data_IF_526008106832
#
_entry.id   IF_526008106832
#
_cell.length_a   1.000
_cell.length_b   1.000
_cell.length_c   1.000
_cell.angle_alpha   90.00
_cell.angle_beta   90.00
_cell.angle_gamma   90.00
#
_symmetry.space_group_name_H-M   'P 1'
#
loop_
_entity.id
_entity.type
_entity.pdbx_description
1 polymer ?
#
# COMPACT_ATOMS: atom_id res chain seq x y z
N UNK A 1 -17.71 23.28 -8.56
CA UNK A 1 -18.17 22.36 -9.59
C UNK A 1 -16.57 21.36 -9.18
N UNK A 2 -17.09 20.81 -8.47
CA UNK A 2 -16.42 19.14 -7.89
C UNK A 2 -16.50 18.22 -9.12
N UNK A 3 -15.39 18.27 -9.85
CA UNK A 3 -15.24 17.32 -11.13
C UNK A 3 -15.20 15.72 -10.50
N UNK A 4 -15.70 14.40 -10.36
CA UNK A 4 -15.97 13.17 -10.19
C UNK A 4 -15.17 12.84 -11.34
N UNK A 5 -13.52 12.74 -10.90
CA UNK A 5 -12.44 11.75 -11.82
C UNK A 5 -12.78 10.69 -11.39
N UNK A 6 -13.44 9.56 -12.32
CA UNK A 6 -12.94 7.86 -12.37
C UNK A 6 -11.96 7.49 -12.99
N UNK A 7 -11.15 6.66 -12.23
CA UNK A 7 -9.75 6.16 -13.03
C UNK A 7 -9.62 5.44 -14.29
N UNK A 8 -10.86 5.06 -15.11
CA UNK A 8 -10.92 5.37 -16.20
C UNK A 8 -11.24 6.92 -16.76
N UNK A 9 -11.51 7.86 -16.04
CA UNK A 9 -11.63 9.35 -16.69
C UNK A 9 -10.49 9.40 -16.76
N UNK A 10 -9.22 9.63 -16.09
CA UNK A 10 -7.70 9.33 -15.61
C UNK A 10 -7.62 9.75 -17.24
N UNK A 11 -7.44 8.34 -17.89
CA UNK A 11 -7.15 8.24 -19.07
C UNK A 11 -8.04 8.93 -20.34
N UNK A 12 -9.41 9.19 -20.16
CA UNK A 12 -10.08 9.77 -21.17
C UNK A 12 -10.06 11.24 -20.80
N UNK A 13 -9.78 11.80 -19.49
CA UNK A 13 -9.61 13.50 -19.36
C UNK A 13 -7.93 13.53 -20.02
N UNK A 14 -7.12 12.81 -19.84
CA UNK A 14 -5.72 13.08 -20.32
C UNK A 14 -5.51 12.83 -21.30
N UNK A 15 -6.09 11.89 -21.75
CA UNK A 15 -6.02 12.11 -23.47
C UNK A 15 -6.83 13.24 -24.56
N UNK A 16 -8.00 13.61 -23.62
CA UNK A 16 -8.46 14.95 -24.01
C UNK A 16 -7.46 16.13 -23.71
N UNK A 17 -7.06 15.99 -22.43
CA UNK A 17 -5.71 16.97 -22.21
C UNK A 17 -4.49 16.71 -23.53
N UNK A 18 -4.09 15.61 -24.05
CA UNK A 18 -3.21 15.57 -24.91
C UNK A 18 -3.88 15.74 -26.11
N UNK A 19 -5.23 15.62 -26.97
CA UNK A 19 -6.05 16.07 -27.91
C UNK A 19 -5.97 17.63 -27.83
N UNK A 20 -6.23 17.96 -26.68
CA UNK A 20 -6.74 19.54 -26.63
C UNK A 20 -5.31 20.11 -27.41
N UNK A 21 -3.97 19.47 -26.45
CA UNK A 21 -2.71 20.16 -27.18
C UNK A 21 -2.08 19.76 -28.31
N UNK A 22 -2.55 18.67 -29.00
CA UNK A 22 -2.07 17.96 -30.45
C UNK A 22 -3.20 19.41 -31.17
N UNK A 23 -4.42 19.58 -30.59
CA UNK A 23 -5.52 20.46 -31.70
C UNK A 23 -4.78 21.98 -31.58
N UNK A 24 -4.25 21.95 -30.78
CA UNK A 24 -3.68 23.60 -30.52
C UNK A 24 -2.35 24.26 -31.17
N UNK A 25 -1.44 22.93 -31.43
CA UNK A 25 -0.34 23.54 -32.26
C UNK A 25 0.24 22.66 -33.40
N UNK A 26 -0.68 22.59 -34.18
CA UNK A 26 -0.23 21.78 -35.53
C UNK A 26 1.02 22.80 -36.20
N UNK A 27 1.58 23.74 -35.81
CA UNK A 27 2.19 24.11 -36.65
C UNK A 27 3.45 24.74 -36.06
N UNK A 28 3.96 24.49 -34.45
CA UNK A 28 5.27 24.65 -34.44
C UNK A 28 5.91 23.42 -33.42
N UNK A 29 6.81 22.96 -33.54
CA UNK A 29 7.84 22.42 -32.39
C UNK A 29 8.25 20.89 -32.23
N UNK A 30 9.02 20.22 -32.94
CA UNK A 30 9.80 19.13 -32.30
C UNK A 30 10.22 18.74 -30.58
N UNK A 31 9.86 20.34 -30.06
CA UNK A 31 9.81 20.55 -28.45
C UNK A 31 9.07 19.65 -27.84
N UNK A 32 7.30 19.94 -28.27
CA UNK A 32 6.04 19.37 -27.81
C UNK A 32 6.39 17.70 -28.05
N UNK A 33 6.57 16.93 -29.00
CA UNK A 33 6.78 15.74 -29.19
C UNK A 33 8.01 14.87 -28.06
N UNK A 34 8.89 15.57 -28.24
CA UNK A 34 10.39 15.02 -27.14
C UNK A 34 9.82 15.39 -26.18
N UNK A 35 8.71 16.36 -25.54
CA UNK A 35 8.23 16.17 -24.20
C UNK A 35 7.25 15.26 -23.83
N UNK A 36 6.53 15.62 -24.88
CA UNK A 36 6.08 14.03 -24.66
C UNK A 36 6.08 12.74 -24.64
N UNK A 37 7.59 12.07 -25.13
CA UNK A 37 7.94 11.03 -25.20
C UNK A 37 8.39 10.67 -24.04
N UNK A 38 9.28 11.84 -23.43
CA UNK A 38 10.01 12.33 -22.10
C UNK A 38 8.96 11.79 -21.18
N UNK A 39 7.85 12.54 -20.98
CA UNK A 39 6.80 12.64 -20.52
C UNK A 39 6.32 11.34 -20.32
N UNK A 40 5.99 10.18 -21.16
CA UNK A 40 5.44 8.97 -21.29
C UNK A 40 6.63 8.08 -21.10
N UNK A 41 7.97 8.01 -21.19
CA UNK A 41 8.92 7.54 -20.76
C UNK A 41 9.35 7.79 -19.03
N UNK A 42 9.08 9.18 -18.56
CA UNK A 42 8.86 9.11 -16.99
C UNK A 42 7.94 8.92 -16.66
N UNK A 43 6.15 8.60 -16.60
CA UNK A 43 5.31 7.78 -16.38
C UNK A 43 5.75 6.13 -16.24
N UNK A 44 6.18 5.94 -17.73
CA UNK A 44 6.68 4.52 -17.82
C UNK A 44 7.80 4.18 -16.61
N UNK A 45 8.49 4.90 -16.03
CA UNK A 45 9.67 4.90 -15.03
C UNK A 45 8.71 4.64 -13.53
N UNK A 46 7.71 5.55 -13.71
CA UNK A 46 7.05 6.20 -12.36
C UNK A 46 6.44 4.98 -11.48
N UNK A 47 5.72 4.07 -11.58
CA UNK A 47 5.43 2.96 -11.06
C UNK A 47 5.38 1.56 -11.10
N UNK A 48 7.08 1.21 -10.23
CA UNK A 48 6.97 -0.32 -10.00
C UNK A 48 6.03 -0.88 -9.20
N UNK A 49 4.53 -1.08 -9.65
CA UNK A 49 3.47 -2.00 -9.12
C UNK A 49 4.10 -3.61 -9.27
N UNK A 50 4.21 -4.20 -8.00
CA UNK A 50 4.15 -5.10 -7.80
C UNK A 50 2.93 -5.97 -8.19
N UNK A 51 2.97 -6.96 -9.19
CA UNK A 51 1.74 -7.52 -10.14
C UNK A 51 0.94 -7.85 -9.53
N UNK A 52 1.35 -9.20 -8.54
CA UNK A 52 0.71 -9.50 -7.16
C UNK A 52 0.10 -8.73 -6.18
N UNK A 53 0.20 -7.40 -6.15
CA UNK A 53 -0.50 -6.49 -5.04
C UNK A 53 -1.35 -5.92 -5.90
N UNK A 54 -2.66 -6.39 -6.59
CA UNK A 54 -3.95 -5.61 -7.20
C UNK A 54 -4.56 -5.62 -6.17
N UNK A 55 -4.96 -6.59 -5.32
CA UNK A 55 -5.84 -6.56 -4.34
C UNK A 55 -5.76 -5.23 -2.92
N UNK A 56 -4.00 -5.08 -2.53
CA UNK A 56 -3.72 -3.92 -1.86
C UNK A 56 -4.18 -2.42 -2.54
N UNK A 57 -4.06 -2.64 -3.81
CA UNK A 57 -3.99 -1.51 -4.36
C UNK A 57 -5.73 -0.93 -4.72
N UNK A 58 -6.43 -2.07 -4.68
CA UNK A 58 -8.05 -1.81 -4.94
C UNK A 58 -8.59 -1.60 -3.64
N UNK A 59 -8.01 -2.07 -2.52
CA UNK A 59 -8.42 -1.93 -1.02
C UNK A 59 -8.02 -0.15 -0.80
N UNK A 60 -6.61 0.24 -0.55
CA UNK A 60 -6.61 1.18 -0.61
C UNK A 60 -7.43 2.20 -1.85
N UNK A 61 -7.86 2.09 -2.85
CA UNK A 61 -8.65 3.18 -3.85
C UNK A 61 -10.02 3.33 -3.29
N UNK A 62 -10.41 2.12 -2.76
CA UNK A 62 -12.12 1.48 -1.96
C UNK A 62 -11.76 2.46 -0.60
N UNK A 63 -10.49 2.38 0.02
CA UNK A 63 -10.99 3.17 1.09
C UNK A 63 -10.62 4.63 1.55
N UNK A 64 -10.03 5.27 0.20
CA UNK A 64 -10.18 6.88 0.22
C UNK A 64 -11.43 7.24 -0.65
N UNK A 65 -12.15 6.78 -0.74
CA UNK A 65 -13.51 7.10 -1.60
C UNK A 65 -13.94 7.99 -0.27
N UNK A 66 -14.77 9.30 -0.95
CA UNK A 66 -15.64 9.70 0.26
C UNK A 66 -16.75 9.34 1.03
N UNK A 67 -17.27 9.70 2.14
CA UNK A 67 -18.58 9.64 2.66
C UNK A 67 -19.99 10.50 2.43
N UNK A 68 -21.40 9.91 1.57
CA UNK A 68 -22.11 11.00 1.35
C UNK A 68 -22.47 11.86 2.62
N UNK A 69 -22.94 13.18 2.12
CA UNK A 69 -23.42 13.92 2.93
C UNK A 69 -24.26 13.71 4.31
N UNK A 70 -25.22 13.04 3.87
CA UNK A 70 -26.40 12.98 4.45
C UNK A 70 -26.63 11.31 5.35
N UNK A 71 -25.19 10.86 4.91
CA UNK A 71 -25.21 9.13 5.46
C UNK A 71 -25.06 9.22 6.74
N UNK A 72 -25.91 8.09 7.48
CA UNK A 72 -26.49 7.90 9.16
C UNK A 72 -24.81 7.64 9.66
N UNK A 73 -23.64 6.98 8.98
CA UNK A 73 -22.69 7.04 9.99
C UNK A 73 -21.71 8.41 10.09
N UNK A 74 -22.14 10.16 9.86
CA UNK A 74 -21.76 11.32 10.46
C UNK A 74 -22.95 11.40 11.66
N UNK A 75 -23.95 10.79 11.75
CA UNK A 75 -24.69 11.06 13.52
C UNK A 75 -23.83 10.11 14.02
N UNK A 76 -23.52 8.74 13.71
CA UNK A 76 -22.89 7.84 14.34
C UNK A 76 -21.76 8.59 14.73
N UNK A 77 -20.78 9.37 14.10
CA UNK A 77 -19.72 9.86 14.30
C UNK A 77 -19.64 11.02 15.52
N UNK A 78 -20.75 12.01 15.22
CA UNK A 78 -21.13 12.88 15.98
C UNK A 78 -21.58 13.01 17.61
N UNK A 79 -22.16 11.36 18.08
CA UNK A 79 -22.50 11.44 19.31
C UNK A 79 -21.49 9.99 19.77
N UNK A 80 -20.51 9.90 19.21
CA UNK A 80 -19.89 8.56 19.42
C UNK A 80 -18.52 9.80 19.94
N UNK A 81 -18.29 10.80 19.49
CA UNK A 81 -17.20 11.26 19.59
C UNK A 81 -17.94 12.56 20.64
N UNK A 82 -17.94 12.86 21.93
CA UNK A 82 -18.50 13.90 22.39
C UNK A 82 -17.24 14.54 23.39
N UNK A 83 -16.22 13.91 23.85
CA UNK A 83 -15.37 14.31 24.63
C UNK A 83 -13.82 15.46 24.35
N UNK A 84 -13.79 15.01 22.78
CA UNK A 84 -12.38 15.77 22.49
C UNK A 84 -12.31 16.30 21.03
N UNK A 85 -13.94 17.63 21.25
CA UNK A 85 -14.55 18.60 20.23
C UNK A 85 -12.89 18.89 19.06
N UNK A 86 -11.84 19.07 19.36
CA UNK A 86 -10.66 19.44 18.71
C UNK A 86 -9.94 18.81 18.01
N UNK A 87 -10.21 17.43 18.39
CA UNK A 87 -9.55 16.12 17.88
C UNK A 87 -10.34 15.16 16.68
N UNK A 88 -11.73 15.46 17.32
CA UNK A 88 -12.73 15.59 16.15
C UNK A 88 -12.68 15.78 15.06
N UNK A 89 -12.97 17.41 15.08
CA UNK A 89 -12.83 18.37 14.08
C UNK A 89 -11.67 17.75 13.00
N UNK A 90 -10.35 17.30 13.83
CA UNK A 90 -9.25 17.84 12.86
C UNK A 90 -9.12 15.74 12.15
N UNK A 91 -9.87 14.71 12.31
CA UNK A 91 -9.62 13.88 12.00
C UNK A 91 -10.72 12.86 11.38
N UNK A 92 -12.61 13.94 11.80
CA UNK A 92 -13.55 13.58 11.04
C UNK A 92 -13.47 13.45 9.48
N UNK A 93 -12.50 13.59 8.79
CA UNK A 93 -12.61 13.20 7.42
C UNK A 93 -12.18 11.92 7.30
N UNK A 94 -11.14 11.20 7.76
CA UNK A 94 -10.07 9.91 8.21
C UNK A 94 -11.04 8.91 9.07
N UNK A 95 -11.88 9.40 9.67
CA UNK A 95 -12.93 8.66 10.50
C UNK A 95 -14.11 8.42 9.73
N UNK A 96 -14.78 9.59 8.97
CA UNK A 96 -15.83 8.72 8.52
C UNK A 96 -15.47 8.20 7.05
N UNK A 97 -13.99 8.06 6.69
CA UNK A 97 -14.09 7.04 5.77
C UNK A 97 -13.98 5.70 6.32
N UNK A 98 -13.12 5.41 7.69
CA UNK A 98 -13.41 4.80 8.22
C UNK A 98 -14.26 4.11 8.83
N UNK A 99 -15.43 4.46 9.12
CA UNK A 99 -16.86 3.84 9.03
C UNK A 99 -17.32 3.33 8.38
N UNK A 100 -17.52 4.22 6.89
CA UNK A 100 -17.64 3.75 5.92
C UNK A 100 -17.35 2.07 5.24
N UNK A 101 -16.22 2.26 5.76
CA UNK A 101 -15.19 1.07 5.23
C UNK A 101 -15.73 -0.48 6.14
N UNK A 102 -15.67 0.28 7.46
CA UNK A 102 -16.34 -0.84 8.15
C UNK A 102 -17.71 -1.54 7.99
N UNK A 103 -18.51 -0.49 7.30
CA UNK A 103 -20.03 -0.96 6.90
C UNK A 103 -19.73 -1.61 5.89
N UNK A 104 -18.68 -1.19 4.80
CA UNK A 104 -18.86 -1.68 3.64
C UNK A 104 -18.11 -3.78 4.17
N UNK A 105 -17.40 -3.88 5.46
CA UNK A 105 -16.93 -4.64 5.31
C UNK A 105 -18.03 -6.06 6.39
N UNK A 106 -18.58 -5.10 7.12
CA UNK A 106 -19.70 -5.82 8.02
C UNK A 106 -20.88 -5.98 6.66
N UNK A 107 -21.21 -5.09 5.67
CA UNK A 107 -22.38 -5.89 4.53
C UNK A 107 -21.74 -7.17 4.00
N UNK A 108 -20.80 -7.90 4.50
CA UNK A 108 -20.34 -9.14 3.84
C UNK A 108 -19.40 -9.69 2.19
N UNK A 109 -19.01 -8.07 1.85
CA UNK A 109 -18.05 -7.83 0.90
C UNK A 109 -16.86 -8.41 0.45
N UNK A 110 -16.62 -9.35 2.01
CA UNK A 110 -15.27 -10.20 2.07
C UNK A 110 -15.78 -11.78 2.56
N UNK A 111 -15.12 -12.53 1.98
CA UNK A 111 -15.66 -13.72 2.88
C UNK A 111 -14.34 -14.46 3.08
N UNK A 112 -14.36 -15.40 4.58
CA UNK A 112 -13.08 -16.64 4.80
C UNK A 112 -11.70 -15.64 5.19
N UNK A 113 -10.68 -15.73 4.73
CA UNK A 113 -9.92 -15.51 4.51
C UNK A 113 -9.44 -13.69 4.38
N UNK A 114 -9.77 -13.36 3.29
CA UNK A 114 -10.16 -11.93 3.01
C UNK A 114 -10.36 -11.14 4.09
N UNK A 115 -11.70 -11.33 4.51
CA UNK A 115 -11.64 -10.34 5.88
C UNK A 115 -10.12 -10.20 6.73
N UNK A 116 -8.84 -11.24 6.72
CA UNK A 116 -8.18 -10.81 7.19
C UNK A 116 -7.11 -9.85 6.63
N UNK A 117 -7.09 -10.37 5.52
CA UNK A 117 -6.44 -9.95 4.05
C UNK A 117 -6.79 -8.26 3.98
N UNK A 118 -7.97 -8.07 4.32
CA UNK A 118 -8.45 -6.41 4.10
C UNK A 118 -8.85 -5.85 5.17
N UNK A 119 -8.68 -6.62 6.21
CA UNK A 119 -8.26 -5.70 7.69
C UNK A 119 -6.67 -5.63 7.40
N UNK A 120 -5.91 -6.13 7.24
CA UNK A 120 -4.44 -5.62 7.73
C UNK A 120 -4.21 -4.49 6.54
N UNK A 121 -4.76 -4.58 5.62
CA UNK A 121 -5.19 -3.38 4.53
C UNK A 121 -5.24 -2.02 5.22
N UNK A 122 -6.60 -2.03 5.94
CA UNK A 122 -7.14 -1.27 6.39
C UNK A 122 -6.71 -0.72 7.52
N UNK A 123 -6.12 -1.39 8.48
CA UNK A 123 -5.30 -1.42 9.67
C UNK A 123 -3.86 -0.11 9.31
N UNK A 124 -2.76 -1.06 8.34
CA UNK A 124 -2.47 -0.12 7.76
C UNK A 124 -2.75 1.31 6.82
N UNK A 125 -3.84 0.83 5.64
CA UNK A 125 -4.15 2.78 5.40
C UNK A 125 -4.86 4.04 7.06
N UNK A 126 -5.49 3.45 7.93
CA UNK A 126 -5.31 4.07 8.95
C UNK A 126 -3.97 4.28 9.92
N UNK A 127 -3.80 3.69 9.95
CA UNK A 127 -2.41 4.18 10.49
C UNK A 127 -1.65 5.02 9.95
N UNK A 128 -1.51 4.45 8.55
CA UNK A 128 -0.86 6.14 7.98
C UNK A 128 -1.42 7.64 7.49
N UNK A 129 -2.65 7.61 7.94
CA UNK A 129 -3.68 8.33 7.68
C UNK A 129 -3.50 8.92 9.09
N UNK A 130 -3.37 8.56 10.31
CA UNK A 130 -3.26 8.63 11.35
C UNK A 130 -1.82 9.15 12.48
N UNK A 131 -0.70 8.31 11.97
CA UNK A 131 0.20 8.10 12.84
C UNK A 131 1.14 9.27 12.92
N UNK A 132 1.10 10.21 11.95
CA UNK A 132 1.69 11.76 12.23
C UNK A 132 1.26 12.38 13.23
N UNK A 133 0.30 11.67 14.33
CA UNK A 133 -0.15 11.95 15.86
C UNK A 133 -0.66 11.15 16.69
N UNK A 134 0.05 10.96 17.70
CA UNK A 134 0.17 10.25 19.11
C UNK A 134 -1.50 10.07 19.29
N UNK A 135 -2.26 11.35 19.24
CA UNK A 135 -3.60 11.45 20.20
C UNK A 135 -4.84 10.92 19.39
N UNK A 136 -4.30 10.31 18.17
CA UNK A 136 -5.93 9.36 17.41
C UNK A 136 -6.09 8.60 17.94
N UNK A 137 -5.36 7.26 18.64
CA UNK A 137 -5.83 6.12 19.22
C UNK A 137 -7.02 5.68 20.40
N UNK A 138 -7.06 6.94 20.67
CA UNK A 138 -8.35 7.16 21.78
C UNK A 138 -9.40 7.03 20.72
N UNK A 139 -9.28 7.93 19.93
CA UNK A 139 -10.50 8.00 18.78
C UNK A 139 -10.64 6.53 17.80
N UNK A 140 -9.80 6.09 17.47
CA UNK A 140 -9.68 4.79 17.06
C UNK A 140 -10.21 4.15 17.44
N UNK A 141 -9.98 3.98 18.93
CA UNK A 141 -10.55 2.75 19.74
C UNK A 141 -12.20 3.00 19.60
N UNK A 142 -12.65 4.16 19.70
CA UNK A 142 -13.82 4.10 20.16
C UNK A 142 -14.34 3.39 19.14
N UNK A 143 -13.97 4.22 17.46
CA UNK A 143 -15.13 4.23 16.34
C UNK A 143 -14.86 2.53 16.30
N UNK A 144 -13.48 2.12 16.31
CA UNK A 144 -13.52 0.34 15.74
C UNK A 144 -14.22 -0.70 16.87
N UNK A 145 -14.51 -0.15 18.28
CA UNK A 145 -15.07 -1.00 19.41
C UNK A 145 -16.79 -0.35 19.48
N UNK A 146 -17.15 0.68 19.12
CA UNK A 146 -18.18 1.55 18.89
C UNK A 146 -19.02 1.06 17.70
N UNK A 147 -18.74 0.95 16.75
CA UNK A 147 -19.01 0.08 15.67
C UNK A 147 -19.51 -1.15 15.93
N UNK A 148 -18.86 -2.32 16.06
CA UNK A 148 -18.92 -3.27 16.64
C UNK A 148 -20.07 -3.56 17.46
N UNK A 149 -20.21 -2.50 18.27
CA UNK A 149 -21.07 -3.17 19.13
C UNK A 149 -22.68 -2.62 19.33
N UNK A 150 -22.95 -1.63 17.94
CA UNK A 150 -23.76 -0.84 18.10
C UNK A 150 -24.61 -1.18 16.46
N UNK A 151 -23.78 -1.22 15.96
CA UNK A 151 -24.30 -1.15 13.95
C UNK A 151 -24.49 -2.91 13.65
N UNK A 152 -24.33 -4.09 14.45
CA UNK A 152 -24.26 -5.02 14.34
C UNK A 152 -24.56 -6.70 15.39
N UNK A 153 -25.78 -6.34 15.58
CA UNK A 153 -26.25 -7.61 16.67
C UNK A 153 -26.10 -8.95 16.53
N UNK A 154 -25.69 -8.87 15.39
CA UNK A 154 -24.81 -10.56 14.88
C UNK A 154 -23.55 -10.50 14.55
N UNK A 155 -22.83 -10.85 15.97
CA UNK A 155 -20.98 -10.70 16.04
C UNK A 155 -20.42 -11.59 15.24
N UNK A 156 -20.42 -10.38 14.31
CA UNK A 156 -19.09 -10.58 13.70
C UNK A 156 -17.60 -9.26 13.83
N UNK A 157 -17.21 -9.84 14.60
CA UNK A 157 -15.85 -8.90 15.16
C UNK A 157 -15.09 -8.68 14.26
N UNK A 158 -15.32 -8.29 12.93
CA UNK A 158 -14.75 -7.99 11.86
C UNK A 158 -13.73 -6.90 12.24
N UNK A 159 -12.64 -6.36 12.04
CA UNK A 159 -11.28 -6.31 12.19
C UNK A 159 -11.42 -5.94 13.29
N UNK A 160 -10.80 -5.90 14.61
CA UNK A 160 -11.28 -5.59 16.24
C UNK A 160 -9.95 -4.92 15.99
N UNK A 161 -10.21 -4.05 17.20
CA UNK A 161 -9.71 -2.79 17.91
C UNK A 161 -7.86 -3.40 17.98
N UNK A 162 -8.39 -4.54 18.93
CA UNK A 162 -7.22 -5.51 19.71
C UNK A 162 -6.10 -5.79 18.64
N UNK A 163 -6.51 -6.43 17.50
CA UNK A 163 -5.52 -6.33 16.64
C UNK A 163 -4.77 -5.68 15.53
N UNK A 164 -5.91 -4.61 15.41
CA UNK A 164 -5.19 -2.84 15.36
C UNK A 164 -3.75 -2.32 15.97
N UNK A 165 -4.12 -2.43 17.69
CA UNK A 165 -3.50 -2.13 18.22
C UNK A 165 -2.18 -3.16 18.52
N UNK A 166 -2.05 -4.15 18.03
CA UNK A 166 -1.28 -4.95 18.12
C UNK A 166 -0.13 -4.54 16.68
N UNK A 167 -1.00 -4.59 15.48
CA UNK A 167 -0.16 -4.23 14.61
C UNK A 167 0.17 -2.98 14.10
N UNK A 168 -0.05 -2.12 15.40
CA UNK A 168 -0.20 -0.42 15.02
C UNK A 168 1.82 -0.52 15.49
N UNK A 169 2.29 -1.55 16.00
CA UNK A 169 4.06 -1.57 16.33
C UNK A 169 5.09 -2.24 14.84
N UNK A 170 4.01 -2.92 13.75
CA UNK A 170 4.25 -3.33 12.72
C UNK A 170 4.30 -2.36 11.72
N UNK A 171 3.68 -1.96 11.80
CA UNK A 171 3.56 -0.64 10.82
C UNK A 171 4.14 0.74 10.57
N UNK A 172 4.71 0.67 11.90
CA UNK A 172 5.89 1.81 12.35
C UNK A 172 7.37 0.71 11.54
N UNK A 173 7.36 -0.11 11.01
CA UNK A 173 8.26 -0.63 10.18
C UNK A 173 8.04 -1.28 9.27
N UNK A 174 8.80 -0.47 8.08
CA UNK A 174 8.15 -0.62 6.40
C UNK A 174 8.57 -1.52 6.58
N UNK A 175 9.72 -2.43 6.68
CA UNK A 175 10.14 -3.82 5.88
C UNK A 175 9.09 -4.93 6.50
N UNK A 176 8.55 -4.93 8.04
CA UNK A 176 7.19 -5.63 8.40
C UNK A 176 6.36 -5.68 8.10
N UNK A 177 5.72 -4.30 7.06
CA UNK A 177 4.66 -4.36 6.23
C UNK A 177 4.99 -5.22 5.27
N UNK A 178 5.73 -5.04 4.02
CA UNK A 178 5.98 -5.71 3.28
C UNK A 178 5.70 -7.43 3.44
N UNK A 179 6.63 -7.95 4.83
CA UNK A 179 6.58 -9.15 5.34
C UNK A 179 4.85 -9.56 5.40
N UNK A 180 4.11 -8.45 6.25
CA UNK A 180 3.15 -8.84 6.28
C UNK A 180 1.56 -8.82 4.87
N UNK A 181 2.17 -8.37 4.03
CA UNK A 181 1.62 -8.39 2.41
C UNK A 181 1.87 -9.99 2.05
N UNK A 182 3.14 -10.15 1.62
CA UNK A 182 3.70 -11.33 1.41
C UNK A 182 2.73 -12.08 1.75
N UNK A 183 2.08 -13.00 3.13
CA UNK A 183 1.22 -14.07 3.20
C UNK A 183 0.42 -13.81 2.45
N UNK A 184 -0.70 -12.74 1.98
CA UNK A 184 -1.81 -12.87 1.05
C UNK A 184 -1.58 -12.91 -0.09
N UNK A 185 -0.34 -12.75 -0.44
CA UNK A 185 0.05 -12.82 -1.78
C UNK A 185 0.89 -13.62 -2.56
N UNK A 186 0.99 -15.08 -1.62
CA UNK A 186 2.24 -15.96 -1.88
C UNK A 186 1.46 -16.47 -3.04
N UNK A 187 0.63 -17.00 -3.18
CA UNK A 187 -0.17 -18.15 -4.65
C UNK A 187 0.35 -17.12 -5.55
N UNK A 188 -0.33 -15.98 -5.55
CA UNK A 188 0.52 -14.72 -6.77
C UNK A 188 1.85 -14.61 -7.11
N UNK A 189 2.37 -14.66 -6.07
CA UNK A 189 4.12 -14.84 -6.09
C UNK A 189 4.41 -16.34 -6.76
N UNK A 190 3.84 -17.17 -6.13
CA UNK A 190 4.03 -18.54 -6.79
C UNK A 190 4.16 -18.85 -8.39
N UNK A 191 2.87 -18.24 -8.76
CA UNK A 191 2.36 -18.19 -10.20
C UNK A 191 3.11 -17.30 -11.19
N UNK A 192 3.79 -15.79 -10.45
CA UNK A 192 4.94 -15.57 -11.65
C UNK A 192 5.98 -15.82 -11.30
N UNK A 193 6.96 -16.57 -10.32
CA UNK A 193 8.11 -17.18 -10.48
C UNK A 193 7.60 -19.23 -11.27
N UNK A 194 6.91 -19.26 -11.39
CA UNK A 194 6.72 -20.38 -12.27
C UNK A 194 6.53 -20.05 -13.61
N UNK A 195 5.72 -19.14 -14.27
CA UNK A 195 5.68 -18.90 -15.81
C UNK A 195 6.76 -18.13 -15.96
N UNK A 196 7.50 -17.39 -15.04
CA UNK A 196 8.95 -16.36 -15.60
C UNK A 196 9.17 -15.33 -16.55
N UNK A 197 7.98 -15.23 -16.73
CA UNK A 197 7.11 -13.89 -17.57
C UNK A 197 8.07 -12.42 -17.43
N UNK A 198 8.92 -11.80 -17.94
CA UNK A 198 9.40 -10.34 -17.76
C UNK A 198 8.35 -9.68 -17.97
N UNK A 199 8.30 -8.10 -17.31
CA UNK A 199 9.02 -8.16 -16.33
C UNK A 199 8.83 -8.57 -15.13
N UNK A 200 7.56 -9.15 -14.70
CA UNK A 200 6.91 -9.49 -13.28
C UNK A 200 7.83 -10.20 -12.68
N UNK A 201 8.52 -11.49 -13.40
CA UNK A 201 9.38 -12.46 -12.64
C UNK A 201 10.31 -11.67 -12.13
N UNK A 202 11.30 -10.92 -12.68
CA UNK A 202 12.02 -10.23 -11.96
C UNK A 202 11.69 -9.14 -10.91
N UNK A 203 10.96 -8.17 -10.83
CA UNK A 203 9.79 -7.20 -9.59
C UNK A 203 9.46 -8.42 -8.69
N UNK A 204 9.29 -9.71 -8.80
CA UNK A 204 9.04 -11.01 -8.43
C UNK A 204 9.97 -10.98 -7.17
N UNK A 205 11.55 -11.33 -7.99
CA UNK A 205 12.27 -11.93 -7.30
C UNK A 205 13.27 -10.87 -6.76
N UNK A 206 13.23 -8.96 -6.72
CA UNK A 206 13.24 -7.93 -6.15
C UNK A 206 12.74 -7.93 -4.83
N UNK A 207 11.58 -8.29 -5.16
CA UNK A 207 10.59 -8.14 -3.61
C UNK A 207 10.86 -9.47 -2.48
N UNK A 208 11.24 -10.52 -3.22
CA UNK A 208 11.62 -11.53 -2.02
C UNK A 208 12.88 -11.54 -1.87
N UNK A 209 13.84 -10.35 -2.24
CA UNK A 209 15.12 -10.61 -1.77
C UNK A 209 15.05 -9.53 -1.00
N UNK A 210 14.47 -8.03 -1.25
CA UNK A 210 13.87 -7.12 0.34
C UNK A 210 13.36 -7.72 1.24
N UNK A 211 12.36 -8.75 1.30
CA UNK A 211 11.38 -9.73 2.42
C UNK A 211 12.47 -10.39 3.09
N UNK A 212 13.45 -10.66 2.31
CA UNK A 212 14.12 -12.24 2.83
C UNK A 212 15.74 -11.26 3.56
N UNK A 213 16.34 -10.74 2.88
CA UNK A 213 17.25 -9.78 3.65
C UNK A 213 16.40 -8.69 5.12
N UNK A 214 15.47 -8.36 5.08
CA UNK A 214 14.39 -7.69 5.71
C UNK A 214 14.68 -8.84 7.01
N UNK A 215 14.03 -10.08 7.09
CA UNK A 215 13.30 -11.08 7.66
C UNK A 215 14.76 -11.68 8.17
N UNK A 216 15.99 -11.81 7.85
CA UNK A 216 17.56 -12.17 8.62
C UNK A 216 17.51 -11.31 9.43
N UNK A 217 17.65 -10.04 8.95
CA UNK A 217 18.30 -8.58 9.77
C UNK A 217 17.26 -8.85 11.39
N UNK A 218 15.89 -8.74 10.82
CA UNK A 218 15.05 -8.69 11.93
C UNK A 218 15.20 -9.57 13.33
N UNK A 219 14.87 -10.83 12.62
CA UNK A 219 14.75 -12.49 13.11
C UNK A 219 16.21 -12.59 14.08
N UNK A 220 17.55 -12.00 13.51
CA UNK A 220 18.91 -12.15 14.42
C UNK A 220 18.85 -10.93 15.40
N UNK A 221 18.00 -10.04 15.01
CA UNK A 221 18.55 -9.06 15.91
C UNK A 221 16.97 -8.85 17.52
N UNK A 222 16.19 -9.20 16.97
CA UNK A 222 14.71 -9.22 17.95
C UNK A 222 13.98 -10.55 17.77
N UNK A 223 14.84 -11.48 18.39
CA UNK A 223 13.68 -12.91 17.64
C UNK A 223 14.40 -14.31 18.62
N UNK A 224 15.85 -13.37 19.49
CA UNK A 224 16.07 -14.91 20.38
C UNK A 224 15.28 -14.72 21.61
N UNK A 225 16.04 -15.80 22.17
CA UNK A 225 15.33 -16.57 23.59
C UNK A 225 14.84 -15.57 24.64
N UNK A 226 15.78 -14.25 24.42
CA UNK A 226 15.65 -13.12 25.44
C UNK A 226 14.59 -11.78 25.24
N UNK A 227 14.37 -11.37 23.93
CA UNK A 227 14.24 -10.81 22.92
C UNK A 227 12.58 -11.31 23.03
N UNK A 228 12.10 -12.18 22.41
CA UNK A 228 10.91 -12.71 21.93
C UNK A 228 9.39 -12.43 23.23
N UNK A 229 9.49 -12.49 24.19
CA UNK A 229 8.63 -12.01 25.06
C UNK A 229 8.01 -10.15 25.24
N UNK A 230 9.27 -9.43 24.38
CA UNK A 230 9.12 -7.94 24.61
C UNK A 230 8.73 -7.89 23.42
N UNK A 231 8.99 -8.77 21.99
CA UNK A 231 9.26 -8.68 20.39
C UNK A 231 8.28 -9.40 20.09
N UNK A 232 6.74 -9.61 20.92
CA UNK A 232 6.19 -11.00 20.49
C UNK A 232 5.45 -10.84 19.41
N UNK A 233 4.72 -9.88 19.27
CA UNK A 233 4.30 -9.21 17.86
C UNK A 233 4.98 -9.07 16.54
N UNK A 234 6.14 -8.72 16.50
CA UNK A 234 7.09 -8.71 16.04
C UNK A 234 7.83 -10.22 15.61
N UNK A 235 8.05 -10.98 16.32
CA UNK A 235 8.14 -12.13 15.96
C UNK A 235 7.14 -13.00 15.29
N UNK A 236 5.91 -12.73 16.01
CA UNK A 236 4.77 -13.88 15.46
C UNK A 236 4.78 -13.46 13.80
N UNK A 237 5.00 -12.17 13.21
CA UNK A 237 4.82 -11.70 11.78
C UNK A 237 5.87 -12.18 11.48
N UNK A 238 7.02 -12.55 12.11
CA UNK A 238 8.55 -12.90 11.18
C UNK A 238 7.95 -14.79 11.29
N UNK A 239 7.31 -15.11 11.84
CA UNK A 239 7.04 -16.93 12.10
C UNK A 239 5.87 -17.07 10.97
N UNK A 240 4.75 -15.80 10.66
CA UNK A 240 4.18 -16.02 9.15
C UNK A 240 4.81 -16.22 8.50
N UNK A 241 5.69 -14.97 7.91
CA UNK A 241 6.43 -14.78 6.97
C UNK A 241 7.13 -16.43 6.72
N UNK A 242 8.01 -16.62 7.57
CA UNK A 242 8.65 -18.04 7.59
C UNK A 242 7.81 -19.08 6.98
N UNK A 243 7.11 -19.73 7.80
CA UNK A 243 5.50 -20.48 7.34
C UNK A 243 5.17 -20.27 5.81
N UNK A 244 4.47 -18.79 5.46
CA UNK A 244 3.83 -18.76 3.91
C UNK A 244 5.41 -18.66 3.01
N UNK A 245 6.76 -18.21 3.44
CA UNK A 245 8.05 -18.72 2.55
C UNK A 245 8.06 -19.74 2.05
N UNK A 246 7.67 -21.30 3.51
CA UNK A 246 8.25 -22.32 3.02
C UNK A 246 6.98 -23.16 1.92
N UNK A 247 6.13 -22.17 1.62
CA UNK A 247 4.77 -22.57 0.47
C UNK A 247 5.78 -22.58 -0.45
N UNK A 248 6.99 -21.85 -1.01
CA UNK A 248 7.46 -21.53 -2.25
C UNK A 248 8.62 -22.38 -2.42
N UNK A 249 9.48 -22.31 -1.61
CA UNK A 249 10.72 -23.17 -1.42
C UNK A 249 10.43 -24.62 -0.97
N UNK A 250 8.74 -25.27 -0.79
CA UNK A 250 8.60 -26.64 -1.31
C UNK A 250 8.34 -27.08 -2.83
N UNK A 251 8.14 -26.16 -3.69
CA UNK A 251 8.13 -26.00 -5.07
C UNK A 251 9.80 -26.35 -5.24
N UNK A 252 10.31 -27.68 -5.66
CA UNK A 252 11.54 -27.85 -6.44
C UNK A 252 12.35 -26.89 -7.47
N UNK A 253 11.16 -26.54 -8.49
CA UNK A 253 11.39 -25.50 -9.63
C UNK A 253 12.27 -24.11 -9.21
N UNK A 254 10.84 -23.43 -8.09
CA UNK A 254 11.08 -22.41 -7.55
C UNK A 254 12.43 -22.40 -6.55
N UNK A 255 12.23 -23.57 -5.32
CA UNK A 255 13.59 -23.02 -4.44
C UNK A 255 14.75 -23.25 -4.75
N UNK A 256 15.04 -23.29 -5.69
CA UNK A 256 16.85 -22.91 -5.98
C UNK A 256 17.03 -21.56 -6.83
N UNK A 257 16.09 -21.19 -7.34
CA UNK A 257 15.97 -19.94 -7.79
C UNK A 257 15.49 -18.47 -7.05
N UNK A 258 14.84 -18.64 -6.22
CA UNK A 258 14.73 -17.45 -4.51
C UNK A 258 15.61 -17.81 -3.51
N UNK A 259 15.67 -16.52 -2.94
CA UNK A 259 17.08 -16.24 -1.83
C UNK A 259 16.52 -17.41 -1.16
N UNK A 260 17.46 -17.93 -0.15
CA UNK A 260 17.57 -19.19 0.99
C UNK A 260 17.02 -17.83 1.97
N UNK A 261 15.59 -18.85 2.74
CA UNK A 261 15.46 -17.68 3.84
C UNK A 261 16.66 -17.66 4.83
N UNK A 262 17.83 -18.26 5.47
CA UNK A 262 18.54 -17.99 6.49
C UNK A 262 19.72 -17.19 5.85
N UNK A 263 20.22 -17.51 4.54
CA UNK A 263 21.63 -16.96 3.50
C UNK A 263 21.12 -15.89 2.87
N UNK A 264 20.05 -15.39 2.69
CA UNK A 264 19.70 -14.69 1.46
C UNK A 264 20.38 -14.91 -0.02
N UNK A 265 21.15 -15.97 -0.13
CA UNK A 265 22.20 -16.33 -1.62
C UNK A 265 20.77 -17.50 -1.87
N UNK A 266 21.09 -17.17 -3.32
CA UNK A 266 20.45 -18.07 -4.39
C UNK A 266 21.18 -19.11 -4.44
N UNK A 267 20.57 -20.46 -5.53
CA UNK A 267 21.52 -21.84 -5.38
C UNK A 267 21.98 -21.23 -7.08
N UNK A 268 20.72 -20.79 -7.61
CA UNK A 268 21.10 -20.60 -8.77
C UNK A 268 20.95 -19.42 -9.51
N UNK A 269 22.15 -18.41 -9.93
CA UNK A 269 22.13 -16.97 -10.45
C UNK A 269 21.53 -16.22 -10.97
N UNK A 270 20.80 -15.60 -11.32
CA UNK A 270 19.78 -14.64 -11.79
C UNK A 270 20.52 -14.34 -13.25
N UNK A 271 20.50 -14.74 -14.23
CA UNK A 271 21.13 -14.48 -15.47
C UNK A 271 20.62 -13.48 -15.94
N UNK A 272 18.89 -12.79 -15.78
CA UNK A 272 18.08 -12.16 -16.71
C UNK A 272 17.48 -11.29 -16.34
N UNK A 273 17.68 -10.97 -14.83
CA UNK A 273 16.97 -9.73 -14.18
C UNK A 273 18.19 -8.16 -14.08
N UNK A 274 17.85 -7.17 -14.12
CA UNK A 274 18.67 -6.21 -13.76
C UNK A 274 19.10 -6.02 -12.14
N UNK A 275 20.27 -5.75 -12.00
CA UNK A 275 21.01 -5.63 -10.70
C UNK A 275 20.45 -4.90 -10.01
N UNK A 276 20.44 -4.42 -8.68
CA UNK A 276 19.65 -3.99 -7.70
C UNK A 276 20.13 -2.65 -7.92
N UNK A 277 21.62 -2.12 -8.48
CA UNK A 277 22.25 -1.13 -8.64
C UNK A 277 21.11 -0.02 -9.78
N UNK A 278 21.52 -0.99 -10.97
CA UNK A 278 20.47 -0.41 -11.94
C UNK A 278 19.45 -0.08 -11.98
N UNK A 279 18.38 -0.65 -10.87
CA UNK A 279 17.28 -0.66 -10.61
C UNK A 279 17.04 0.49 -9.71
N UNK A 280 17.72 1.12 -8.57
CA UNK A 280 18.28 1.76 -7.58
C UNK A 280 18.59 2.96 -8.44
N UNK A 281 19.30 2.90 -9.30
CA UNK A 281 19.66 4.16 -9.98
C UNK A 281 18.46 4.85 -11.23
N UNK A 282 17.38 4.16 -11.47
CA UNK A 282 16.10 4.24 -12.67
C UNK A 282 15.60 5.15 -11.11
N UNK A 283 15.84 4.48 -10.00
CA UNK A 283 14.49 5.13 -8.70
C UNK A 283 15.56 6.48 -8.60
N UNK A 284 16.48 6.03 -8.19
CA UNK A 284 17.31 7.50 -7.75
C UNK A 284 17.09 8.77 -8.54
N UNK A 285 17.37 8.51 -10.03
CA UNK A 285 16.91 9.40 -11.10
C UNK A 285 15.91 10.48 -11.09
N UNK A 286 14.62 9.23 -11.18
CA UNK A 286 13.68 9.84 -10.36
C UNK A 286 13.50 10.52 -9.45
N UNK A 287 14.09 10.41 -7.92
CA UNK A 287 13.94 11.35 -6.89
C UNK A 287 15.08 12.39 -6.91
N UNK A 288 15.44 12.34 -7.96
CA UNK A 288 16.55 13.77 -7.99
C UNK A 288 15.91 14.96 -8.85
N UNK A 289 14.62 14.29 -9.35
CA UNK A 289 13.46 15.50 -9.91
C UNK A 289 12.97 16.49 -8.87
N UNK A 290 12.48 16.22 -7.88
CA UNK A 290 11.94 17.21 -6.93
C UNK A 290 12.46 18.73 -6.92
N UNK A 291 13.75 18.58 -6.93
CA UNK A 291 14.49 19.94 -6.94
C UNK A 291 14.23 20.96 -7.85
N UNK A 292 14.42 20.40 -9.00
CA UNK A 292 14.24 21.14 -10.12
C UNK A 292 12.91 22.04 -10.56
N UNK A 293 11.77 21.20 -9.85
CA UNK A 293 10.35 21.41 -10.49
C UNK A 293 10.12 22.04 -8.73
N UNK A 294 10.53 22.37 -8.12
CA UNK A 294 10.07 23.49 -6.88
C UNK A 294 9.96 25.09 -7.34
N UNK A 295 10.53 24.95 -8.63
CA UNK A 295 10.63 26.57 -9.59
C UNK A 295 9.01 26.75 -10.04
N UNK A 296 8.32 25.35 -10.71
CA UNK A 296 7.35 25.41 -11.87
C UNK A 296 6.33 24.74 -10.77
N UNK A 297 6.21 25.04 -9.98
CA UNK A 297 4.93 24.38 -8.95
C UNK A 297 3.64 25.50 -8.78
N UNK A 298 4.17 26.92 -9.55
CA UNK A 298 3.25 27.84 -9.74
C UNK A 298 2.05 27.96 -11.18
N UNK A 299 1.85 26.64 -11.90
CA UNK A 299 1.18 26.92 -13.14
C UNK A 299 0.47 25.45 -13.13
N UNK A 300 0.44 24.58 -12.55
CA UNK A 300 -0.75 23.85 -12.41
C UNK A 300 -1.02 22.78 -11.74
N UNK A 301 -2.28 22.62 -10.93
CA UNK A 301 -2.55 21.77 -9.96
C UNK A 301 -2.50 21.12 -9.84
N UNK A 302 -2.47 20.10 -11.36
CA UNK A 302 -2.44 18.74 -11.68
C UNK A 302 -1.37 18.07 -11.47
N UNK A 303 -0.37 18.87 -11.38
CA UNK A 303 1.21 17.92 -11.22
C UNK A 303 1.19 17.65 -9.43
N UNK A 304 0.44 18.70 -8.58
CA UNK A 304 0.52 18.28 -7.35
C UNK A 304 -0.70 17.27 -6.95
N UNK A 305 -1.41 17.55 -7.39
CA UNK A 305 -2.11 15.88 -7.30
C UNK A 305 -1.64 14.73 -7.65
N UNK A 306 -1.31 14.56 -8.27
CA UNK A 306 -0.76 13.23 -9.15
C UNK A 306 0.73 13.44 -8.37
N UNK A 307 1.52 14.34 -7.64
CA UNK A 307 2.36 13.74 -6.61
C UNK A 307 1.97 13.30 -5.52
N UNK A 308 0.80 13.76 -4.81
CA UNK A 308 -0.23 13.42 -4.01
C UNK A 308 -0.52 12.00 -3.90
N UNK A 309 -0.72 11.53 -4.81
CA UNK A 309 -1.71 10.27 -4.90
C UNK A 309 -0.17 8.97 -5.07
N UNK A 310 0.31 9.79 -5.70
CA UNK A 310 1.45 8.46 -6.55
C UNK A 310 2.86 8.15 -4.85
N UNK A 311 3.02 9.09 -4.18
CA UNK A 311 4.09 9.62 -3.44
C UNK A 311 3.19 8.71 -2.36
N UNK A 312 2.53 8.61 -1.88
CA UNK A 312 1.76 8.05 -0.79
C UNK A 312 1.54 6.26 -0.53
N UNK A 313 1.51 6.17 -1.82
CA UNK A 313 1.19 4.65 -2.14
C UNK A 313 2.38 4.33 -2.07
N UNK A 314 3.47 4.53 -3.25
CA UNK A 314 4.75 4.14 -3.27
C UNK A 314 6.03 4.05 -2.37
N UNK A 315 5.97 5.23 -1.49
CA UNK A 315 7.41 5.32 -0.66
C UNK A 315 7.10 4.79 0.97
N UNK A 316 5.52 4.21 1.08
CA UNK A 316 5.56 3.26 2.31
C UNK A 316 4.68 1.88 2.29
N UNK A 317 5.68 1.22 1.16
CA UNK A 317 5.55 -0.41 1.38
C UNK A 317 6.92 -0.64 1.28
#
# INVERSE_FOLDING_TARGET
MIITINVINIKTEFFKIIYGFIRININKNSCIYFFLLFFLKIFRNITIVYPFLGNLLSAYKEFDKELEINDELYSFYQNKITHVQEKKEKYKHIFLKLLRNLRNFANNRYNGLQVYEYCTYLYHWLYRNTNEYNDANLLISIILNGFQTESHPIIINMCPYDLYNKQKDIFKLKDLVKLSYFKFNHEGIKDILKKKEKPNYCLCQKYLEECVNAYITMNASNCSNTQKENNRELCSELTQFDVYYSYLTSDLTIKEKIPNINTGKREVELLDCPSNEEVSKLISDVKTLPTAFGTIAGATSVLALLYKVNSKIILNV
#
